data_IF_769718783185
#
_entry.id   IF_769718783185
#
_cell.length_a   1.000
_cell.length_b   1.000
_cell.length_c   1.000
_cell.angle_alpha   90.00
_cell.angle_beta   90.00
_cell.angle_gamma   90.00
#
_symmetry.space_group_name_H-M   'P 1'
#
loop_
_entity.id
_entity.type
_entity.pdbx_description
1 polymer ?
#
# COMPACT_ATOMS: atom_id res chain seq x y z
N UNK A 1 -4.07 2.52 -19.30
CA UNK A 1 -3.70 1.21 -19.69
C UNK A 1 -3.47 0.82 -18.13
N UNK A 2 -3.73 -0.38 -17.99
CA UNK A 2 -3.57 -0.76 -16.76
C UNK A 2 -2.15 -2.25 -17.23
N UNK A 3 -1.29 -2.04 -16.80
CA UNK A 3 0.31 -2.93 -16.89
C UNK A 3 -0.59 -4.35 -16.17
N UNK A 4 -0.38 -5.38 -17.15
CA UNK A 4 -0.68 -6.79 -16.06
C UNK A 4 0.79 -6.89 -15.94
N UNK A 5 1.02 -7.08 -14.37
CA UNK A 5 2.28 -7.55 -13.65
C UNK A 5 2.48 -9.11 -14.46
N UNK A 6 3.80 -9.42 -15.49
CA UNK A 6 4.43 -9.61 -15.55
C UNK A 6 4.91 -11.11 -14.66
N UNK A 7 4.16 -11.63 -13.78
CA UNK A 7 4.88 -12.43 -12.95
C UNK A 7 5.63 -13.77 -13.49
N UNK A 8 6.99 -13.76 -13.63
CA UNK A 8 7.42 -14.63 -13.48
C UNK A 8 7.85 -15.16 -12.39
N UNK A 9 7.66 -17.06 -12.66
CA UNK A 9 7.63 -17.87 -11.44
C UNK A 9 8.63 -17.60 -9.88
N UNK A 10 8.34 -16.50 -9.10
CA UNK A 10 9.07 -17.20 -7.75
C UNK A 10 7.97 -17.14 -6.61
N UNK A 11 8.11 -18.72 -6.38
CA UNK A 11 7.40 -19.32 -4.87
C UNK A 11 7.03 -18.58 -4.85
N UNK A 12 5.69 -17.99 -4.25
CA UNK A 12 4.79 -17.15 -3.45
C UNK A 12 4.69 -17.73 -1.88
N UNK A 13 6.09 -17.71 -0.97
CA UNK A 13 5.81 -18.05 0.22
C UNK A 13 5.58 -16.68 0.96
N UNK A 14 4.31 -15.97 0.95
CA UNK A 14 3.90 -14.93 1.37
C UNK A 14 3.22 -15.34 2.03
N UNK A 15 3.54 -15.14 3.95
CA UNK A 15 2.43 -15.64 4.78
C UNK A 15 1.43 -14.40 4.79
N UNK A 16 0.47 -14.12 3.61
CA UNK A 16 -0.61 -13.60 3.30
C UNK A 16 -1.40 -12.91 4.77
N UNK A 17 -0.72 -12.14 5.17
CA UNK A 17 -1.56 -11.22 6.84
C UNK A 17 -2.76 -11.01 6.32
N UNK A 18 -4.11 -11.55 6.94
CA UNK A 18 -5.37 -10.71 7.13
C UNK A 18 -5.37 -9.00 6.76
N UNK A 19 -4.83 -8.69 7.72
CA UNK A 19 -4.93 -6.92 7.68
C UNK A 19 -4.28 -6.83 6.28
N UNK A 20 -3.28 -7.36 6.03
CA UNK A 20 -2.61 -6.70 4.53
C UNK A 20 -3.82 -6.81 3.48
N UNK A 21 -4.04 -7.97 3.56
CA UNK A 21 -5.79 -8.70 2.32
C UNK A 21 -6.56 -7.71 2.63
N UNK A 22 -7.17 -7.11 3.69
CA UNK A 22 -8.16 -6.70 3.50
C UNK A 22 -7.83 -4.76 3.72
N UNK A 23 -6.43 -4.55 3.55
CA UNK A 23 -5.84 -3.30 3.19
C UNK A 23 -5.75 -3.51 1.07
N UNK A 24 -5.54 -4.25 1.01
CA UNK A 24 -4.98 -4.47 -0.46
C UNK A 24 -6.04 -4.23 -1.26
N UNK A 25 -7.53 -4.84 -0.79
CA UNK A 25 -8.55 -5.34 -1.29
C UNK A 25 -9.51 -3.79 -1.03
N UNK A 26 -9.11 -2.99 0.08
CA UNK A 26 -9.35 -1.68 -0.37
C UNK A 26 -8.95 -0.34 -1.30
N UNK A 27 -7.51 -0.83 -1.23
CA UNK A 27 -7.29 0.08 -1.93
C UNK A 27 -7.04 -0.40 -3.75
N UNK A 28 -7.73 -1.56 -3.82
CA UNK A 28 -8.28 -1.64 -5.40
C UNK A 28 -9.73 -1.59 -5.31
N UNK A 29 -10.46 -0.71 -4.55
CA UNK A 29 -11.83 -0.65 -4.40
C UNK A 29 -12.58 -1.54 -4.76
N UNK A 30 -12.46 -2.62 -3.93
CA UNK A 30 -13.14 -4.06 -4.21
C UNK A 30 -14.02 -4.58 -2.44
N UNK A 31 -14.75 -4.78 -2.83
CA UNK A 31 -15.41 -5.62 -1.76
C UNK A 31 -15.29 -7.38 -1.58
N UNK A 32 -15.43 -7.39 -0.03
CA UNK A 32 -15.01 -9.22 0.05
C UNK A 32 -15.58 -9.93 -0.83
N UNK A 33 -16.60 -9.51 -1.25
CA UNK A 33 -17.78 -10.24 -2.19
C UNK A 33 -16.57 -10.36 -3.31
N UNK A 34 -16.73 -9.11 -4.69
CA UNK A 34 -15.71 -9.02 -5.55
C UNK A 34 -14.10 -9.89 -5.53
N UNK A 35 -13.67 -9.69 -4.49
CA UNK A 35 -12.63 -10.42 -4.17
C UNK A 35 -12.53 -11.93 -4.27
N UNK A 36 -13.69 -12.12 -3.56
CA UNK A 36 -13.48 -13.86 -3.47
C UNK A 36 -14.01 -14.35 -4.73
N UNK A 37 -15.29 -13.75 -5.77
CA UNK A 37 -15.78 -13.74 -6.70
C UNK A 37 -14.80 -14.29 -7.73
N UNK A 38 -13.59 -12.89 -7.94
CA UNK A 38 -12.68 -12.88 -8.59
C UNK A 38 -11.55 -13.94 -8.24
N UNK A 39 -11.02 -14.42 -7.34
CA UNK A 39 -9.77 -15.09 -6.31
C UNK A 39 -10.71 -16.78 -6.74
N UNK A 40 -12.07 -16.83 -7.38
CA UNK A 40 -12.37 -18.05 -7.34
C UNK A 40 -12.59 -18.68 -6.00
N UNK A 41 -12.85 -18.23 -4.62
CA UNK A 41 -12.65 -19.08 -3.20
C UNK A 41 -14.33 -18.32 -2.60
N UNK A 42 -14.33 -19.07 -1.48
CA UNK A 42 -15.69 -18.24 -1.34
C UNK A 42 -15.88 -16.98 -0.11
N UNK A 43 -16.96 -16.23 0.11
CA UNK A 43 -16.92 -15.29 0.50
C UNK A 43 -16.39 -15.33 2.76
N UNK A 44 -17.16 -16.48 2.98
CA UNK A 44 -16.81 -16.52 4.30
C UNK A 44 -15.26 -17.03 4.56
N UNK A 45 -14.71 -17.95 2.97
CA UNK A 45 -13.32 -17.93 3.57
C UNK A 45 -12.40 -16.72 3.59
N UNK A 46 -12.69 -15.98 2.73
CA UNK A 46 -12.04 -14.32 2.40
C UNK A 46 -12.44 -14.00 3.62
N UNK A 47 -13.38 -13.54 4.08
CA UNK A 47 -13.81 -13.03 5.06
C UNK A 47 -13.15 -13.12 6.57
N UNK A 48 -13.05 -14.77 7.30
CA UNK A 48 -12.25 -15.29 7.58
C UNK A 48 -10.38 -15.06 7.48
N UNK A 49 -10.02 -15.36 6.66
CA UNK A 49 -8.92 -14.94 6.20
C UNK A 49 -8.34 -13.06 6.63
N UNK A 50 -9.40 -12.12 6.29
CA UNK A 50 -9.13 -10.63 6.55
C UNK A 50 -9.14 -10.21 8.28
N UNK A 51 -9.69 -11.79 9.20
CA UNK A 51 -9.96 -11.19 10.15
C UNK A 51 -8.71 -12.29 11.02
N UNK A 52 -7.90 -13.15 10.51
CA UNK A 52 -6.76 -13.85 11.08
C UNK A 52 -7.39 -15.14 11.67
N UNK A 53 -8.82 -15.40 11.56
CA UNK A 53 -9.22 -16.89 12.27
C UNK A 53 -8.61 -17.90 11.16
N UNK A 54 -8.06 -17.23 10.27
CA UNK A 54 -7.20 -18.56 9.32
C UNK A 54 -6.13 -17.74 8.68
N UNK A 55 -5.25 -18.76 8.34
CA UNK A 55 -3.87 -18.48 7.39
C UNK A 55 -4.60 -19.13 6.19
N UNK A 56 -3.91 -17.98 4.67
CA UNK A 56 -4.16 -18.41 3.64
C UNK A 56 -3.25 -19.95 3.50
N UNK A 57 -3.51 -20.85 2.77
CA UNK A 57 -3.00 -21.55 1.76
C UNK A 57 -2.40 -21.39 0.58
N UNK A 58 -0.96 -21.91 0.47
CA UNK A 58 0.04 -21.49 -0.49
C UNK A 58 -0.59 -20.95 -2.04
N UNK A 59 -1.84 -21.58 -2.28
CA UNK A 59 -2.60 -21.99 -3.04
C UNK A 59 -4.14 -20.52 -3.20
N UNK A 60 -3.96 -20.69 -1.60
CA UNK A 60 -5.39 -19.35 -1.70
C UNK A 60 -4.95 -18.05 -2.38
N UNK A 61 -3.35 -17.92 -1.20
CA UNK A 61 -2.58 -16.74 -1.22
C UNK A 61 -2.12 -16.45 -2.51
N UNK A 62 -1.94 -16.89 -3.96
CA UNK A 62 -1.93 -16.91 -5.26
C UNK A 62 -3.04 -16.36 -5.84
N UNK A 63 -3.92 -17.11 -5.55
CA UNK A 63 -5.14 -17.02 -6.41
C UNK A 63 -5.89 -15.53 -5.97
N UNK A 64 -5.53 -15.18 -4.25
CA UNK A 64 -6.01 -13.63 -3.47
C UNK A 64 -4.80 -12.73 -4.77
N UNK A 65 -3.48 -12.54 -4.35
CA UNK A 65 -2.67 -12.39 -5.05
C UNK A 65 -2.96 -11.59 -6.84
N UNK A 66 -3.48 -12.87 -7.50
CA UNK A 66 -3.64 -12.89 -8.81
C UNK A 66 -4.96 -11.91 -8.89
N UNK A 67 -5.75 -12.11 -8.10
CA UNK A 67 -7.19 -11.45 -8.54
C UNK A 67 -7.12 -9.75 -7.88
N UNK A 68 -6.22 -9.83 -7.06
CA UNK A 68 -5.77 -8.33 -6.40
C UNK A 68 -4.85 -7.72 -7.86
N UNK A 69 -4.14 -8.42 -8.39
CA UNK A 69 -3.33 -7.72 -9.20
C UNK A 69 -1.97 -7.21 -9.01
N UNK A 70 -1.55 -7.67 -7.52
CA UNK A 70 -0.18 -7.38 -6.87
C UNK A 70 -0.14 -7.91 -5.77
N UNK A 71 1.32 -8.15 -5.03
CA UNK A 71 1.70 -8.89 -4.11
C UNK A 71 1.75 -8.22 -3.04
N UNK A 72 2.36 -8.40 -1.79
CA UNK A 72 2.93 -8.05 -0.67
C UNK A 72 4.40 -7.16 -0.58
N UNK A 73 4.81 -8.48 -1.52
CA UNK A 73 6.37 -7.56 -1.66
C UNK A 73 6.53 -6.38 -2.75
N UNK A 74 5.61 -6.69 -3.58
CA UNK A 74 5.07 -4.88 -4.73
C UNK A 74 4.33 -3.83 -4.04
N UNK A 75 3.72 -4.34 -2.92
CA UNK A 75 2.61 -3.49 -2.54
C UNK A 75 2.80 -4.29 -0.74
N UNK A 76 3.59 -3.53 -0.06
CA UNK A 76 3.53 -3.96 1.39
C UNK A 76 2.37 -3.74 2.57
N UNK A 77 1.39 -2.06 1.29
CA UNK A 77 1.07 -1.45 2.73
C UNK A 77 1.30 -1.30 4.02
N UNK A 78 2.40 -0.89 4.41
CA UNK A 78 2.92 -0.69 5.47
C UNK A 78 3.93 0.77 5.26
N UNK A 79 2.90 1.70 5.85
CA UNK A 79 3.80 3.35 5.60
C UNK A 79 4.05 3.42 6.69
N UNK A 80 3.62 2.31 7.98
CA UNK A 80 5.00 2.66 9.37
C UNK A 80 6.07 2.57 8.98
N UNK A 81 6.58 1.36 8.16
CA UNK A 81 8.13 0.65 7.95
C UNK A 81 9.09 2.32 6.52
N UNK A 82 7.63 2.62 5.61
CA UNK A 82 8.18 3.43 5.26
C UNK A 82 8.48 5.26 5.83
N UNK A 83 7.46 5.04 7.16
CA UNK A 83 7.71 6.31 7.79
C UNK A 83 9.12 6.53 8.49
N UNK A 84 9.16 5.50 9.34
CA UNK A 84 10.61 5.36 10.22
C UNK A 84 12.02 4.94 9.29
N UNK A 85 11.62 4.59 7.76
CA UNK A 85 13.02 5.04 6.98
C UNK A 85 12.79 6.83 7.01
N UNK A 86 11.83 7.32 6.66
CA UNK A 86 11.84 8.95 6.45
C UNK A 86 12.76 9.73 7.64
N UNK A 87 12.08 9.19 8.20
CA UNK A 87 12.59 9.85 9.39
C UNK A 87 14.18 9.56 9.80
N UNK A 88 14.65 8.32 9.31
CA UNK A 88 15.79 8.13 9.72
C UNK A 88 16.95 8.79 8.47
N UNK A 89 16.48 9.68 7.46
CA UNK A 89 16.97 9.61 6.08
C UNK A 89 16.61 10.97 6.72
N UNK A 90 16.04 12.01 7.71
CA UNK A 90 15.63 13.18 7.83
C UNK A 90 16.56 13.64 8.65
N UNK A 91 17.17 12.72 9.86
CA UNK A 91 17.94 12.73 10.83
C UNK A 91 19.55 13.06 10.08
N UNK A 92 19.75 11.68 9.01
CA UNK A 92 21.33 11.66 8.51
C UNK A 92 21.28 12.90 7.50
N UNK A 93 20.24 13.72 6.92
CA UNK A 93 20.49 14.23 6.31
C UNK A 93 19.66 15.91 6.26
N UNK A 94 18.61 15.95 7.11
CA UNK A 94 17.80 17.10 7.21
C UNK A 94 17.04 17.33 6.62
N UNK A 95 15.67 17.90 6.87
CA UNK A 95 14.58 17.42 6.52
C UNK A 95 14.57 18.17 4.86
N UNK A 96 15.69 19.33 4.51
CA UNK A 96 15.68 19.66 2.87
C UNK A 96 16.32 18.91 2.16
N UNK A 97 16.83 17.97 2.71
CA UNK A 97 17.35 16.97 1.25
C UNK A 97 16.28 16.42 0.71
N UNK A 98 16.63 15.92 -0.63
CA UNK A 98 16.29 15.68 -1.67
C UNK A 98 16.15 13.95 -1.63
N UNK A 99 15.01 13.54 -1.90
CA UNK A 99 15.06 11.94 -1.97
C UNK A 99 13.91 11.52 -3.08
N UNK A 100 13.96 9.91 -3.80
CA UNK A 100 13.00 9.56 -4.54
C UNK A 100 12.06 8.89 -4.39
N UNK A 101 10.78 8.73 -4.21
CA UNK A 101 9.96 8.15 -3.77
C UNK A 101 9.73 6.63 -5.02
N UNK A 102 9.99 5.50 -4.58
CA UNK A 102 9.25 4.22 -5.30
C UNK A 102 7.36 4.60 -5.04
N UNK A 103 6.56 4.25 -5.98
CA UNK A 103 5.57 4.28 -5.90
C UNK A 103 4.89 2.91 -6.71
N UNK A 104 3.78 2.01 -5.80
CA UNK A 104 3.09 0.95 -6.87
C UNK A 104 1.87 1.80 -7.20
N UNK A 105 1.05 1.61 -8.39
CA UNK A 105 -0.31 1.74 -8.75
C UNK A 105 -0.96 0.98 -8.76
N UNK A 106 -2.79 1.28 -8.49
CA UNK A 106 -3.82 0.25 -8.45
C UNK A 106 -4.95 1.73 -8.67
N UNK A 107 -5.57 1.09 -9.61
CA UNK A 107 -6.71 1.47 -10.59
C UNK A 107 -6.79 3.14 -10.08
N UNK A 108 -5.59 3.48 -10.59
CA UNK A 108 -5.12 5.19 -10.65
C UNK A 108 -4.90 5.82 -9.21
N UNK A 109 -5.11 5.01 -7.87
CA UNK A 109 -4.38 5.26 -6.42
C UNK A 109 -2.78 4.96 -6.73
N UNK A 110 -2.55 5.82 -5.79
CA UNK A 110 -0.82 5.65 -5.89
C UNK A 110 -0.64 4.95 -4.14
N UNK A 111 0.41 4.13 -4.04
CA UNK A 111 0.65 3.91 -3.06
C UNK A 111 2.30 4.01 -3.03
N UNK A 112 3.01 4.74 -1.82
CA UNK A 112 4.73 5.06 -1.89
C UNK A 112 4.96 3.43 -1.08
N UNK A 113 6.27 3.07 -1.29
CA UNK A 113 6.56 1.90 -1.27
C UNK A 113 7.85 1.91 -0.42
N UNK A 114 8.54 2.87 -0.60
CA UNK A 114 9.98 3.00 -0.85
C UNK A 114 10.32 4.58 -0.69
N UNK A 115 11.39 4.95 0.11
CA UNK A 115 12.09 6.23 0.01
C UNK A 115 13.71 6.08 -0.07
N UNK A 116 14.29 6.82 -0.91
CA UNK A 116 15.79 6.69 -1.23
C UNK A 116 16.34 8.55 -1.09
N UNK A 117 17.33 8.78 -0.21
CA UNK A 117 18.01 9.61 -0.32
C UNK A 117 18.57 9.87 -1.92
N UNK A 118 18.87 11.59 -2.37
CA UNK A 118 19.26 12.07 -3.41
C UNK A 118 19.89 13.00 -3.40
N UNK A 119 21.58 12.76 -3.82
CA UNK A 119 22.25 13.90 -3.87
C UNK A 119 22.20 14.68 -4.91
N UNK A 120 21.80 15.93 -4.85
CA UNK A 120 21.02 16.79 -6.33
C UNK A 120 22.53 17.51 -6.71
N UNK A 121 23.60 17.26 -6.14
CA UNK A 121 24.77 17.53 -7.03
C UNK A 121 24.56 16.63 -7.89
N UNK A 122 24.34 15.65 -8.30
CA UNK A 122 24.95 14.75 -8.87
C UNK A 122 23.82 15.25 -10.53
N UNK A 123 22.95 15.44 -10.12
CA UNK A 123 22.60 16.27 -11.44
C UNK A 123 23.63 17.53 -11.75
N UNK A 124 23.62 18.27 -10.77
CA UNK A 124 24.01 19.23 -11.50
C UNK A 124 25.53 19.18 -12.04
N UNK A 125 26.25 17.83 -11.74
CA UNK A 125 27.37 17.50 -12.25
C UNK A 125 26.75 16.65 -13.76
N UNK A 126 25.76 16.43 -13.98
CA UNK A 126 25.73 15.92 -15.15
C UNK A 126 26.27 14.24 -15.18
N UNK A 127 26.12 13.76 -13.88
CA UNK A 127 25.99 12.57 -13.44
C UNK A 127 25.08 11.61 -13.66
N UNK A 128 23.81 12.11 -13.10
CA UNK A 128 22.81 11.16 -13.21
C UNK A 128 21.79 12.32 -13.74
N UNK A 129 20.17 11.80 -14.69
CA UNK A 129 19.16 12.72 -14.84
C UNK A 129 18.57 12.86 -13.44
N UNK A 130 17.88 14.00 -13.74
CA UNK A 130 16.61 14.00 -12.75
C UNK A 130 15.49 12.79 -12.46
N UNK A 131 15.73 12.59 -11.83
CA UNK A 131 14.41 11.22 -11.28
C UNK A 131 12.85 11.64 -10.90
N UNK A 132 12.00 11.17 -11.77
CA UNK A 132 10.59 11.46 -12.33
C UNK A 132 9.93 11.94 -10.91
N UNK A 133 10.16 11.32 -9.68
CA UNK A 133 9.73 11.72 -8.53
C UNK A 133 10.81 12.17 -7.28
N UNK A 134 11.41 12.95 -7.77
CA UNK A 134 12.41 14.19 -6.83
C UNK A 134 11.57 15.12 -5.64
N UNK A 135 11.25 14.75 -4.40
CA UNK A 135 11.35 15.32 -3.61
C UNK A 135 11.83 16.02 -2.31
N UNK A 136 11.31 17.05 -1.59
CA UNK A 136 12.45 17.16 0.02
C UNK A 136 11.97 15.76 0.56
N UNK A 137 12.52 15.77 1.52
CA UNK A 137 12.57 14.63 2.52
C UNK A 137 11.03 14.79 3.72
N UNK A 138 10.65 16.25 3.73
CA UNK A 138 9.73 16.73 5.03
C UNK A 138 8.97 16.58 4.02
N UNK A 139 8.73 17.00 2.47
CA UNK A 139 7.60 16.39 2.11
C UNK A 139 7.27 14.94 1.54
N UNK A 140 8.23 14.45 1.31
CA UNK A 140 8.49 12.78 1.76
C UNK A 140 6.95 12.45 2.79
N UNK A 141 7.78 13.03 3.80
CA UNK A 141 7.37 12.72 5.38
C UNK A 141 5.87 12.72 5.41
N UNK A 142 4.97 14.27 4.46
CA UNK A 142 3.90 14.55 4.95
C UNK A 142 3.37 13.25 3.94
N UNK A 143 3.79 13.04 2.69
CA UNK A 143 2.76 11.81 1.70
C UNK A 143 2.45 10.59 2.19
N UNK A 144 3.64 10.59 3.31
CA UNK A 144 3.48 9.11 3.59
C UNK A 144 2.63 8.81 5.11
N UNK A 145 2.37 9.99 5.87
CA UNK A 145 1.14 10.14 6.84
C UNK A 145 -0.08 10.52 6.30
N UNK A 146 0.14 11.01 4.82
CA UNK A 146 -1.18 11.07 4.41
C UNK A 146 -2.04 9.82 3.58
N UNK A 147 -0.33 9.25 3.47
CA UNK A 147 -1.34 7.85 2.91
C UNK A 147 -1.30 6.90 4.28
N UNK A 148 -0.79 6.99 5.04
CA UNK A 148 -1.54 5.70 6.23
C UNK A 148 -2.60 6.35 6.90
N UNK A 149 -2.85 7.87 6.43
CA UNK A 149 -4.12 7.86 7.26
C UNK A 149 -5.51 7.77 6.19
N UNK A 150 -5.08 7.77 4.74
CA UNK A 150 -6.04 7.39 3.58
C UNK A 150 -6.36 6.41 3.49
N UNK A 151 -5.43 5.33 3.32
CA UNK A 151 -5.72 3.95 3.16
C UNK A 151 -5.28 3.00 4.30
N UNK A 152 -4.78 3.14 5.39
CA UNK A 152 -4.71 2.26 5.97
C UNK A 152 -5.29 2.05 7.45
N UNK A 153 -5.47 3.70 8.05
CA UNK A 153 -6.05 4.22 9.34
C UNK A 153 -8.31 4.18 8.83
N UNK A 154 -8.02 4.71 7.65
CA UNK A 154 -9.49 5.51 7.22
C UNK A 154 -10.51 4.36 6.55
N UNK A 155 -9.97 3.24 6.02
CA UNK A 155 -11.12 2.44 5.40
C UNK A 155 -11.62 2.04 6.76
N UNK A 156 -10.37 1.44 7.55
CA UNK A 156 -11.05 1.01 9.18
C UNK A 156 -12.11 1.88 10.22
N UNK A 157 -11.91 3.09 9.78
CA UNK A 157 -12.78 4.29 10.50
C UNK A 157 -14.54 4.29 9.86
N UNK A 158 -13.75 4.02 8.62
CA UNK A 158 -15.61 4.24 7.44
C UNK A 158 -16.44 3.39 8.24
N UNK A 159 -15.92 1.66 8.19
CA UNK A 159 -16.24 0.38 8.52
C UNK A 159 -16.72 0.03 9.78
N UNK A 160 -16.01 0.50 11.13
CA UNK A 160 -16.29 1.04 11.95
C UNK A 160 -17.19 1.30 12.36
N UNK A 161 -17.71 2.69 11.93
CA UNK A 161 -18.79 4.07 12.20
C UNK A 161 -19.66 3.28 11.60
N UNK A 162 -20.29 1.98 10.91
CA UNK A 162 -21.05 1.77 9.56
C UNK A 162 -21.76 0.67 10.70
N UNK A 163 -21.14 0.46 11.83
CA UNK A 163 -21.79 -1.07 12.60
C UNK A 163 -22.57 -0.77 14.05
N UNK A 164 -22.65 0.75 14.71
CA UNK A 164 -22.89 1.19 15.47
C UNK A 164 -23.76 2.60 15.25
N UNK A 165 -24.88 2.65 15.42
CA UNK A 165 -26.21 3.17 14.61
C UNK A 165 -25.83 4.49 15.23
N UNK A 166 -26.22 5.58 13.87
CA UNK A 166 -26.57 6.72 14.17
C UNK A 166 -25.16 7.99 13.52
N UNK A 167 -25.14 8.05 13.00
CA UNK A 167 -24.67 9.52 12.33
C UNK A 167 -25.68 10.48 11.77
N UNK A 168 -26.50 10.70 12.45
CA UNK A 168 -27.56 12.45 12.03
C UNK A 168 -26.12 13.06 11.84
N UNK A 169 -25.91 13.56 11.14
CA UNK A 169 -24.88 14.57 10.61
C UNK A 169 -26.58 15.68 10.42
N UNK A 170 -26.42 16.64 11.61
CA UNK A 170 -27.04 18.15 11.49
C UNK A 170 -25.80 19.08 11.58
N UNK A 171 -26.06 19.76 10.20
CA UNK A 171 -25.05 20.92 9.84
C UNK A 171 -25.77 22.20 10.04
N UNK A 172 -24.98 22.89 11.09
CA UNK A 172 -25.37 24.34 11.61
C UNK A 172 -23.77 25.33 10.94
#
# INVERSE_FOLDING_TARGET
>A
MCCKPQHQGGEVTADLNGQWLRRARHFRGMTAKQLAEQAGLSLNYVQRLEKGDRNASATAAEKLCDALGFTPESVPLDSRGLLAKIDQLIDEHGPYAFCTMRCARARGNRYYTDCEYFDINSIKTGKEPAPDHLLRLAYAKTEAETQQTLWETGPDIIEGAIIDGALQFHWE
#
